data_IF_368898461617
#
_entry.id   IF_368898461617
#
_cell.length_a   1.000
_cell.length_b   1.000
_cell.length_c   1.000
_cell.angle_alpha   90.00
_cell.angle_beta   90.00
_cell.angle_gamma   90.00
#
_symmetry.space_group_name_H-M   'P 1'
#
loop_
_entity.id
_entity.type
_entity.pdbx_description
1 polymer ?
#
# COMPACT_ATOMS: atom_id res chain seq x y z
N UNK A 1 -8.34 60.00 -30.41
CA UNK A 1 -7.86 58.42 -30.36
C UNK A 1 -6.60 57.91 -30.40
N UNK A 2 -5.23 58.11 -29.74
CA UNK A 2 -4.32 57.68 -31.10
C UNK A 2 -4.21 56.26 -31.71
N UNK A 3 -3.78 55.65 -33.34
CA UNK A 3 -3.88 54.73 -33.29
C UNK A 3 -2.69 53.65 -32.59
N UNK A 4 -2.04 54.21 -31.91
CA UNK A 4 -0.57 53.88 -31.16
C UNK A 4 -1.35 53.34 -29.94
N UNK A 5 -1.97 54.02 -29.67
CA UNK A 5 -2.49 53.74 -27.96
C UNK A 5 -3.54 52.52 -28.09
N UNK A 6 -4.22 52.04 -29.41
CA UNK A 6 -4.74 50.84 -29.28
C UNK A 6 -4.20 49.77 -29.70
N UNK A 7 -2.96 49.76 -30.34
CA UNK A 7 -1.79 49.21 -30.65
C UNK A 7 -1.02 48.61 -29.02
N UNK A 8 -0.68 49.70 -28.33
CA UNK A 8 0.27 49.53 -27.04
C UNK A 8 -1.06 48.49 -26.00
N UNK A 9 -2.02 48.94 -25.73
CA UNK A 9 -3.06 48.18 -25.08
C UNK A 9 -3.68 46.77 -25.48
N UNK A 10 -3.32 46.15 -26.89
CA UNK A 10 -3.64 45.34 -27.32
C UNK A 10 -2.12 43.82 -27.06
N UNK A 11 -1.01 45.06 -26.79
CA UNK A 11 0.24 44.34 -27.40
C UNK A 11 0.52 43.84 -25.13
N UNK A 12 -0.34 44.60 -24.30
CA UNK A 12 -0.04 44.61 -22.81
C UNK A 12 -0.81 43.59 -22.58
N UNK A 13 -2.22 43.34 -23.09
CA UNK A 13 -2.99 42.12 -22.83
C UNK A 13 -2.83 41.32 -23.63
N UNK A 14 -2.17 40.85 -24.05
CA UNK A 14 -1.62 39.83 -24.75
C UNK A 14 -0.35 39.29 -24.31
N UNK A 15 0.56 40.12 -23.97
CA UNK A 15 1.75 40.20 -22.83
C UNK A 15 1.09 39.89 -21.22
N UNK A 16 0.07 39.86 -20.94
CA UNK A 16 -0.25 39.35 -19.72
C UNK A 16 -1.48 37.97 -19.66
N UNK A 17 -1.72 37.50 -21.12
CA UNK A 17 -2.27 36.45 -21.12
C UNK A 17 -0.56 35.32 -21.18
N UNK A 18 0.52 35.73 -21.81
CA UNK A 18 0.99 34.47 -21.62
C UNK A 18 1.83 34.58 -20.26
N UNK A 19 1.58 35.56 -19.46
CA UNK A 19 2.23 35.51 -18.09
C UNK A 19 1.69 34.69 -17.15
N UNK A 20 0.39 34.44 -17.59
CA UNK A 20 -0.48 33.25 -17.21
C UNK A 20 -0.25 31.80 -17.28
N UNK A 21 0.76 31.56 -17.68
CA UNK A 21 1.14 29.97 -18.45
C UNK A 21 1.91 29.11 -17.55
N UNK A 22 2.61 30.25 -16.87
CA UNK A 22 3.84 29.93 -15.75
C UNK A 22 3.27 29.56 -14.52
N UNK A 23 2.44 29.05 -14.13
CA UNK A 23 1.96 28.72 -12.62
C UNK A 23 2.76 27.26 -12.65
N UNK A 24 3.45 26.66 -12.39
CA UNK A 24 4.02 25.26 -12.23
C UNK A 24 2.88 24.97 -11.62
N UNK A 25 2.60 23.34 -12.39
CA UNK A 25 1.50 22.63 -12.51
C UNK A 25 2.53 21.91 -11.18
N UNK A 26 2.37 22.14 -10.43
CA UNK A 26 2.69 21.02 -9.21
C UNK A 26 1.40 19.95 -9.39
N UNK A 27 1.59 19.32 -10.24
CA UNK A 27 0.65 17.99 -10.55
C UNK A 27 1.49 17.00 -9.16
N UNK A 28 0.27 16.77 -8.53
CA UNK A 28 0.80 16.70 -7.18
C UNK A 28 1.62 14.80 -6.94
N UNK A 29 1.44 14.07 -7.65
CA UNK A 29 2.39 13.35 -7.88
C UNK A 29 3.60 13.60 -8.07
N UNK A 30 4.36 12.81 -7.06
CA UNK A 30 5.64 13.11 -6.45
C UNK A 30 6.24 12.15 -8.20
N UNK A 31 6.86 12.77 -9.44
CA UNK A 31 7.17 12.07 -9.77
C UNK A 31 8.08 10.89 -9.53
N UNK A 32 7.81 9.42 -9.73
CA UNK A 32 8.62 8.79 -9.55
C UNK A 32 10.05 9.12 -10.17
N UNK A 33 11.00 9.65 -9.12
CA UNK A 33 12.33 9.68 -9.23
C UNK A 33 12.87 8.66 -9.77
N UNK A 34 12.52 7.75 -8.96
CA UNK A 34 12.77 6.24 -8.78
C UNK A 34 13.08 5.36 -9.87
N UNK A 35 11.35 5.79 -11.12
CA UNK A 35 11.40 5.11 -11.71
C UNK A 35 11.87 5.63 -13.12
N UNK A 36 12.14 6.87 -13.31
CA UNK A 36 13.09 8.15 -14.20
C UNK A 36 14.33 7.66 -13.61
N UNK A 37 15.39 7.58 -12.59
CA UNK A 37 16.48 6.72 -12.71
C UNK A 37 16.93 5.42 -12.91
N UNK A 38 15.74 4.64 -12.50
CA UNK A 38 15.71 3.75 -13.24
C UNK A 38 16.00 3.21 -14.52
N UNK A 39 15.37 4.33 -15.91
CA UNK A 39 15.80 4.02 -16.99
C UNK A 39 16.87 4.49 -17.61
N UNK A 40 17.51 5.37 -16.43
CA UNK A 40 19.01 6.32 -16.99
C UNK A 40 19.70 5.43 -16.42
N UNK A 41 19.16 5.09 -15.00
CA UNK A 41 20.94 4.66 -13.98
C UNK A 41 20.38 3.15 -13.73
N UNK A 42 21.41 2.51 -13.11
CA UNK A 42 21.20 1.15 -12.36
C UNK A 42 21.04 1.66 -10.77
N UNK A 43 19.87 1.45 -10.96
CA UNK A 43 18.90 1.38 -8.79
C UNK A 43 18.67 0.44 -8.71
N UNK A 44 19.39 0.28 -7.45
CA UNK A 44 18.67 -1.49 -6.61
C UNK A 44 17.97 -0.94 -5.63
N UNK A 45 17.28 -1.95 -5.26
CA UNK A 45 16.07 -1.83 -4.26
C UNK A 45 16.18 -3.23 -3.41
N UNK A 46 15.73 -3.10 -2.46
CA UNK A 46 15.14 -4.55 -1.97
C UNK A 46 13.47 -5.41 -2.60
N UNK A 47 13.85 -6.12 -2.52
CA UNK A 47 12.54 -7.37 -2.56
C UNK A 47 12.49 -8.24 -1.76
N UNK A 48 11.36 -8.87 -1.45
CA UNK A 48 10.83 -9.70 -0.33
C UNK A 48 10.52 -11.26 -1.77
N UNK A 49 10.44 -12.50 -0.99
CA UNK A 49 10.36 -13.82 -1.34
C UNK A 49 9.11 -13.22 -3.11
N UNK A 50 8.13 -12.69 -2.42
CA UNK A 50 6.88 -12.36 -3.68
C UNK A 50 7.91 -11.61 -4.51
N UNK A 51 8.85 -10.48 -4.38
CA UNK A 51 8.92 -9.47 -5.15
C UNK A 51 8.57 -8.02 -4.81
N UNK A 52 7.90 -7.93 -4.04
CA UNK A 52 7.22 -6.82 -2.67
C UNK A 52 8.47 -6.04 -2.64
N UNK A 53 8.16 -4.55 -3.26
CA UNK A 53 9.14 -3.54 -2.86
C UNK A 53 9.50 -2.79 -1.80
N UNK A 54 8.13 -2.47 -1.19
CA UNK A 54 7.72 -1.77 -0.47
C UNK A 54 7.82 -2.29 1.41
N UNK A 55 6.96 -3.35 1.64
CA UNK A 55 6.15 -3.93 2.47
C UNK A 55 6.68 -5.74 2.10
N UNK A 56 7.05 -5.92 3.45
CA UNK A 56 6.80 -7.17 3.97
C UNK A 56 6.18 -7.19 5.12
N UNK A 57 5.18 -7.83 5.60
CA UNK A 57 4.49 -8.67 6.63
C UNK A 57 5.10 -9.85 7.33
N UNK A 58 5.05 -9.85 8.53
CA UNK A 58 5.45 -10.57 9.46
C UNK A 58 4.69 -10.71 11.11
N UNK A 59 4.49 -11.68 10.91
CA UNK A 59 3.63 -12.28 12.21
C UNK A 59 4.49 -13.45 13.06
N UNK A 60 5.09 -13.29 14.26
CA UNK A 60 5.82 -13.59 15.57
C UNK A 60 4.67 -14.76 16.06
N UNK A 61 4.74 -15.62 15.68
CA UNK A 61 3.93 -16.92 16.57
C UNK A 61 4.69 -17.84 17.46
N UNK A 62 5.83 -18.30 17.19
CA UNK A 62 6.77 -18.47 17.96
C UNK A 62 8.02 -17.14 18.35
N UNK A 63 9.01 -17.91 19.10
CA UNK A 63 9.97 -17.11 19.85
C UNK A 63 10.66 -16.22 18.81
N UNK A 64 10.67 -16.55 17.43
CA UNK A 64 11.40 -15.81 15.83
C UNK A 64 10.86 -16.26 15.26
N UNK A 65 11.24 -15.80 14.00
CA UNK A 65 10.87 -15.97 12.83
C UNK A 65 12.27 -15.81 11.91
N UNK A 66 12.48 -15.89 10.53
CA UNK A 66 13.41 -15.15 9.81
C UNK A 66 12.34 -14.79 8.32
N UNK A 67 13.20 -13.98 7.96
CA UNK A 67 12.41 -13.40 6.62
C UNK A 67 13.87 -13.26 6.00
N UNK A 68 13.27 -13.50 4.23
CA UNK A 68 14.53 -13.60 3.08
C UNK A 68 14.17 -12.24 2.35
N UNK A 69 15.27 -11.60 2.44
CA UNK A 69 15.22 -10.27 1.30
C UNK A 69 16.29 -10.78 0.18
N UNK A 70 15.88 -9.46 -1.00
CA UNK A 70 17.20 -10.33 -1.94
C UNK A 70 17.35 -8.46 -2.65
N UNK A 71 18.49 -8.28 -3.05
CA UNK A 71 18.76 -6.66 -3.62
C UNK A 71 18.57 -7.41 -5.06
N UNK A 72 17.43 -6.50 -5.53
CA UNK A 72 17.43 -6.49 -7.22
C UNK A 72 17.63 -5.05 -7.97
N UNK A 73 18.30 -5.20 -9.23
CA UNK A 73 18.28 -4.51 -10.16
C UNK A 73 17.73 -3.77 -11.22
N UNK A 74 16.97 -2.74 -11.35
CA UNK A 74 16.17 -2.61 -11.75
C UNK A 74 16.83 -2.72 -14.11
N UNK A 75 17.89 -3.06 -14.32
CA UNK A 75 18.37 -3.63 -15.26
C UNK A 75 19.15 -4.44 -15.02
N UNK A 76 19.48 -5.79 -15.74
CA UNK A 76 20.77 -6.54 -16.04
C UNK A 76 21.91 -6.05 -15.51
N UNK A 77 22.76 -6.42 -14.82
CA UNK A 77 23.99 -6.25 -14.34
C UNK A 77 25.01 -5.94 -15.37
N UNK A 78 25.86 -4.55 -15.72
CA UNK A 78 26.86 -4.56 -16.70
C UNK A 78 27.87 -5.45 -16.04
N UNK A 79 28.21 -5.01 -14.97
CA UNK A 79 28.76 -5.84 -14.03
C UNK A 79 28.78 -6.23 -12.65
N UNK A 80 29.13 -6.87 -11.85
CA UNK A 80 28.78 -7.54 -10.70
C UNK A 80 29.14 -6.08 -9.67
N UNK A 81 27.60 -6.03 -9.02
CA UNK A 81 27.42 -5.23 -8.17
C UNK A 81 27.22 -5.50 -7.01
N UNK A 82 27.70 -5.36 -5.61
CA UNK A 82 27.77 -5.77 -4.81
C UNK A 82 27.36 -4.31 -3.73
N UNK A 83 26.43 -4.68 -2.97
CA UNK A 83 25.23 -3.73 -2.17
C UNK A 83 25.45 -4.33 -0.84
N UNK A 84 25.06 -3.22 0.17
CA UNK A 84 24.93 -4.08 2.06
C UNK A 84 23.09 -3.71 2.05
N UNK A 85 22.47 -4.52 2.72
CA UNK A 85 21.09 -4.27 3.11
C UNK A 85 21.44 -3.81 4.84
N UNK A 86 20.93 -2.91 5.32
CA UNK A 86 20.95 -2.60 6.68
C UNK A 86 19.47 -2.16 7.51
N UNK A 87 19.44 -2.39 8.55
CA UNK A 87 18.01 -1.72 9.29
C UNK A 87 18.63 -0.17 9.25
N UNK A 88 17.55 0.50 8.83
CA UNK A 88 18.24 2.07 8.53
C UNK A 88 17.30 2.91 10.17
N UNK A 89 17.15 3.75 10.28
CA UNK A 89 17.43 4.34 11.25
C UNK A 89 15.95 4.54 11.75
N UNK A 90 15.41 4.72 12.82
CA UNK A 90 13.44 4.87 13.38
C UNK A 90 12.84 5.98 13.24
N UNK A 91 13.79 7.00 12.64
CA UNK A 91 13.30 8.15 12.01
C UNK A 91 12.16 7.64 10.71
N UNK A 92 12.82 7.43 10.01
CA UNK A 92 11.78 6.46 8.80
C UNK A 92 10.85 5.95 8.95
N UNK A 93 9.66 5.61 9.96
CA UNK A 93 9.03 4.87 10.69
C UNK A 93 7.96 6.40 11.49
N UNK A 94 8.70 7.66 11.41
CA UNK A 94 7.88 8.63 12.10
C UNK A 94 7.63 9.25 10.85
N UNK A 95 8.51 9.97 9.50
CA UNK A 95 8.55 9.69 8.37
C UNK A 95 7.38 9.41 7.67
N UNK A 96 6.86 7.74 7.82
CA UNK A 96 6.08 7.22 7.44
C UNK A 96 4.83 7.12 8.23
N UNK A 97 4.82 7.52 9.09
CA UNK A 97 3.33 7.55 10.13
C UNK A 97 3.10 8.75 9.69
N UNK A 98 3.86 9.94 9.69
CA UNK A 98 3.74 11.36 9.20
C UNK A 98 3.03 11.46 7.75
N UNK A 99 3.53 11.19 7.16
CA UNK A 99 3.50 10.65 5.94
C UNK A 99 1.78 10.34 5.45
N UNK A 100 2.18 9.43 5.97
CA UNK A 100 0.54 8.57 5.84
C UNK A 100 -0.99 8.65 6.67
N UNK A 101 -0.59 9.01 7.80
CA UNK A 101 -1.44 8.90 9.04
C UNK A 101 -1.21 8.14 9.57
N UNK A 102 -0.02 7.08 9.81
CA UNK A 102 -0.38 5.97 10.58
C UNK A 102 0.08 5.91 11.84
N UNK A 103 0.05 4.59 12.48
CA UNK A 103 1.15 5.15 13.98
C UNK A 103 1.72 3.77 14.66
N UNK A 104 2.33 3.60 13.22
CA UNK A 104 3.39 2.05 13.39
C UNK A 104 4.57 3.03 14.55
N UNK A 105 4.73 1.52 15.57
CA UNK A 105 5.88 1.87 16.05
C UNK A 105 6.91 1.22 15.53
N UNK A 106 8.38 2.01 16.01
CA UNK A 106 9.67 0.85 15.52
C UNK A 106 9.44 -0.22 16.11
N UNK A 107 10.59 -1.46 15.64
CA UNK A 107 10.59 -2.67 16.46
C UNK A 107 11.73 -2.35 17.27
N UNK A 108 11.75 -3.16 18.67
CA UNK A 108 13.11 -2.88 19.49
C UNK A 108 14.19 -3.32 18.41
N UNK A 109 15.08 -2.52 18.84
CA UNK A 109 16.44 -2.69 18.11
C UNK A 109 16.87 -4.51 18.37
N UNK A 110 16.97 -4.81 20.02
CA UNK A 110 17.57 -5.88 20.07
C UNK A 110 16.97 -7.05 19.51
N UNK A 111 15.90 -6.97 18.96
CA UNK A 111 15.07 -7.96 18.48
C UNK A 111 14.89 -8.18 16.77
N UNK A 112 15.44 -7.05 16.22
CA UNK A 112 16.22 -7.70 14.81
C UNK A 112 17.56 -7.15 14.49
N UNK A 113 17.83 -8.38 13.51
CA UNK A 113 19.19 -8.78 13.05
C UNK A 113 19.63 -9.06 11.68
N UNK A 114 20.30 -8.53 10.90
CA UNK A 114 20.27 -9.09 9.76
C UNK A 114 21.83 -9.76 9.86
N UNK A 115 22.01 -10.91 9.29
CA UNK A 115 22.84 -12.33 9.66
C UNK A 115 23.97 -11.46 8.69
N UNK A 116 24.26 -11.07 7.57
CA UNK A 116 25.51 -10.47 7.33
C UNK A 116 24.86 -9.17 6.52
N UNK A 117 23.97 -9.15 5.96
CA UNK A 117 23.74 -7.73 4.94
C UNK A 117 24.22 -7.78 3.40
N UNK A 118 25.02 -8.64 3.47
CA UNK A 118 26.12 -8.58 1.87
C UNK A 118 25.49 -9.33 0.95
N UNK A 119 24.98 -8.25 -0.09
CA UNK A 119 24.58 -8.86 -1.44
C UNK A 119 25.70 -8.74 -2.06
N UNK A 120 25.16 -9.30 -3.65
CA UNK A 120 25.94 -9.27 -4.45
C UNK A 120 25.18 -9.93 -5.90
N UNK A 121 25.43 -8.71 -6.27
CA UNK A 121 24.48 -9.32 -8.24
C UNK A 121 24.97 -9.50 -9.59
N UNK A 122 25.40 -10.53 -9.52
CA UNK A 122 26.24 -10.67 -10.49
C UNK A 122 26.05 -10.70 -11.55
N UNK A 123 27.58 -10.35 -12.95
CA UNK A 123 27.32 -9.57 -14.32
C UNK A 123 25.91 -10.46 -14.98
N UNK A 124 25.15 -9.77 -15.55
CA UNK A 124 24.25 -9.94 -16.60
C UNK A 124 22.84 -10.37 -15.63
N UNK A 125 22.97 -10.50 -14.28
CA UNK A 125 22.03 -11.10 -13.65
C UNK A 125 20.73 -9.70 -12.88
N UNK A 126 20.24 -10.07 -12.54
CA UNK A 126 19.12 -8.79 -11.99
C UNK A 126 19.20 -9.17 -10.34
N UNK A 127 19.50 -10.41 -9.69
CA UNK A 127 19.21 -10.64 -8.37
C UNK A 127 19.95 -10.91 -7.59
N UNK A 128 19.82 -10.46 -6.19
CA UNK A 128 21.17 -11.30 -5.40
C UNK A 128 20.97 -12.23 -5.27
N UNK A 129 21.83 -13.00 -4.24
CA UNK A 129 21.62 -14.47 -3.25
C UNK A 129 20.55 -13.56 -2.05
N UNK A 130 19.83 -14.55 -1.39
CA UNK A 130 18.94 -14.15 -0.27
C UNK A 130 19.84 -13.28 0.46
N UNK A 131 19.60 -12.19 1.35
CA UNK A 131 19.74 -11.80 2.68
C UNK A 131 18.69 -12.04 3.66
N UNK A 132 19.39 -12.88 4.52
CA UNK A 132 18.04 -13.18 5.71
C UNK A 132 18.52 -12.32 7.26
N UNK A 133 17.28 -11.77 7.24
CA UNK A 133 16.70 -11.12 8.72
C UNK A 133 15.81 -12.15 9.69
N UNK A 134 16.35 -12.00 10.89
CA UNK A 134 16.18 -12.84 11.89
C UNK A 134 15.65 -11.75 13.00
N UNK A 135 14.28 -12.15 13.42
CA UNK A 135 13.41 -11.32 14.20
C UNK A 135 13.17 -12.29 15.36
N UNK A 136 13.61 -11.56 16.39
CA UNK A 136 13.22 -12.51 17.56
C UNK A 136 11.97 -11.76 18.55
N UNK A 137 11.46 -12.41 19.00
CA UNK A 137 10.11 -11.29 20.04
C UNK A 137 10.72 -11.26 21.49
N UNK A 138 10.57 -9.98 21.26
CA UNK A 138 10.80 -8.99 22.91
C UNK A 138 9.41 -9.61 23.50
N UNK A 139 9.86 -9.36 25.10
CA UNK A 139 8.96 -9.44 26.52
C UNK A 139 8.46 -8.00 26.32
N UNK A 140 8.64 -6.58 25.67
CA UNK A 140 7.78 -5.89 25.56
C UNK A 140 6.48 -5.74 24.49
N UNK A 141 6.78 -6.93 23.60
CA UNK A 141 5.78 -6.61 22.00
C UNK A 141 4.40 -6.17 23.07
N UNK A 142 3.48 -5.50 22.51
CA UNK A 142 1.96 -5.43 22.43
C UNK A 142 1.35 -6.19 21.47
N UNK A 143 0.87 -6.57 21.23
CA UNK A 143 -0.12 -7.83 20.24
C UNK A 143 -1.02 -7.04 19.58
N UNK A 144 -1.52 -5.94 20.05
CA UNK A 144 -2.48 -4.51 19.26
C UNK A 144 -1.65 -3.25 18.52
N UNK A 145 -0.43 -3.63 18.92
CA UNK A 145 0.31 -2.86 17.99
C UNK A 145 1.17 -3.41 17.21
N UNK A 146 0.88 -2.82 15.36
CA UNK A 146 2.04 -3.35 14.19
C UNK A 146 3.44 -2.67 14.65
N UNK A 147 4.38 -3.23 14.75
CA UNK A 147 5.85 -2.61 14.58
C UNK A 147 6.37 -2.99 13.16
N UNK A 148 7.19 -1.30 12.75
CA UNK A 148 7.64 -1.48 11.36
C UNK A 148 9.57 -1.31 11.57
N UNK A 149 10.36 -2.33 10.66
CA UNK A 149 11.19 -1.81 10.90
C UNK A 149 11.99 -1.30 9.29
N UNK A 150 12.99 -0.37 9.45
CA UNK A 150 12.88 0.36 7.98
C UNK A 150 14.33 -0.59 7.33
N UNK A 151 14.29 -0.99 6.15
CA UNK A 151 15.41 -1.28 5.72
C UNK A 151 16.23 -0.60 4.70
N UNK A 152 17.24 -0.20 4.47
CA UNK A 152 18.04 0.62 3.19
C UNK A 152 19.08 -0.66 2.38
N UNK A 153 19.05 -0.50 1.31
CA UNK A 153 20.23 -0.85 0.71
C UNK A 153 21.06 0.11 0.19
N UNK A 154 22.34 0.13 0.45
CA UNK A 154 23.38 1.00 -0.12
C UNK A 154 24.51 0.02 -0.70
N UNK A 155 25.28 0.94 -2.24
CA UNK A 155 25.74 0.29 -3.18
C UNK A 155 26.71 1.53 -3.32
N UNK A 156 27.96 1.40 -4.24
CA UNK A 156 29.25 2.02 -4.41
C UNK A 156 29.01 2.42 -5.85
N UNK A 157 28.51 1.27 -6.20
CA UNK A 157 27.67 0.97 -8.13
C UNK A 157 27.19 1.18 -8.76
N UNK A 158 25.85 1.09 -8.02
CA UNK A 158 24.55 1.33 -8.18
C UNK A 158 23.71 2.90 -7.77
N UNK A 159 22.49 3.38 -7.98
CA UNK A 159 21.59 4.61 -7.41
C UNK A 159 21.38 3.20 -6.29
N UNK A 160 21.15 3.61 -4.69
CA UNK A 160 20.07 2.73 -4.05
C UNK A 160 18.40 3.34 -4.05
N UNK A 161 17.79 2.54 -4.09
CA UNK A 161 16.22 2.78 -4.33
C UNK A 161 15.29 2.99 -2.51
N UNK A 162 14.22 2.77 -2.46
CA UNK A 162 13.14 3.64 -2.04
C UNK A 162 13.58 2.75 -0.19
N UNK A 163 13.36 2.98 0.95
CA UNK A 163 13.52 2.20 2.21
C UNK A 163 12.33 1.30 1.96
N UNK A 164 12.52 -0.02 2.03
CA UNK A 164 11.67 -1.39 2.72
C UNK A 164 11.60 -1.54 3.99
N UNK A 165 10.15 -1.61 4.17
CA UNK A 165 9.29 -1.87 5.70
C UNK A 165 9.47 -3.03 5.83
N UNK A 166 9.46 -3.32 6.71
CA UNK A 166 8.82 -4.79 7.61
C UNK A 166 8.30 -4.55 8.56
N UNK A 167 6.62 -4.63 8.33
CA UNK A 167 5.47 -5.03 9.29
C UNK A 167 5.41 -5.99 10.24
N UNK A 168 5.23 -5.94 11.57
CA UNK A 168 5.80 -7.32 12.67
C UNK A 168 4.44 -6.90 13.13
N UNK A 169 4.23 -8.18 13.79
CA UNK A 169 2.75 -8.38 14.34
C UNK A 169 3.19 -9.59 15.15
N UNK A 170 2.67 -9.15 16.80
CA UNK A 170 3.49 -10.18 18.11
C UNK A 170 2.08 -10.72 17.94
N UNK A 171 1.74 -11.98 17.24
CA UNK A 171 0.79 -13.26 17.68
C UNK A 171 1.16 -14.27 18.72
N UNK A 172 1.98 -14.34 19.42
CA UNK A 172 2.61 -15.20 20.40
C UNK A 172 1.23 -15.00 21.31
N UNK A 173 0.54 -16.36 21.55
CA UNK A 173 -0.35 -16.89 22.46
C UNK A 173 -1.79 -16.47 21.89
N UNK A 174 -1.99 -15.65 20.86
CA UNK A 174 -3.14 -15.48 19.86
C UNK A 174 -3.37 -16.95 19.81
N UNK A 175 -5.00 -17.84 19.92
CA UNK A 175 -5.49 -18.68 19.28
C UNK A 175 -5.84 -18.00 18.39
N UNK A 176 -5.46 -18.26 16.98
CA UNK A 176 -6.25 -18.19 15.55
C UNK A 176 -7.76 -19.33 15.55
N UNK A 177 -8.98 -18.66 15.71
CA UNK A 177 -9.70 -19.81 14.78
C UNK A 177 -9.51 -19.80 13.67
N UNK A 178 -10.09 -20.62 13.26
CA UNK A 178 -10.05 -21.04 11.83
C UNK A 178 -11.49 -21.13 11.36
N UNK A 179 -11.66 -20.80 9.89
CA UNK A 179 -13.17 -20.56 9.40
C UNK A 179 -12.90 -21.63 8.44
N UNK A 180 -11.74 -22.33 8.18
CA UNK A 180 -11.18 -23.59 7.36
C UNK A 180 -12.15 -24.90 6.93
N UNK A 181 -12.77 -24.83 6.04
CA UNK A 181 -13.58 -26.30 6.10
C UNK A 181 -13.07 -27.39 5.41
N UNK A 182 -13.39 -29.16 6.00
CA UNK A 182 -12.65 -30.34 5.28
C UNK A 182 -12.68 -30.25 4.25
N UNK A 183 -13.97 -29.35 3.34
CA UNK A 183 -14.10 -29.59 2.22
C UNK A 183 -13.65 -28.25 1.42
N UNK A 184 -12.94 -27.47 1.69
CA UNK A 184 -11.53 -26.93 0.88
C UNK A 184 -13.12 -25.47 0.37
N UNK A 185 -14.16 -25.59 0.64
CA UNK A 185 -15.02 -24.56 0.18
C UNK A 185 -14.95 -23.27 0.87
N UNK A 186 -15.10 -22.34 0.40
CA UNK A 186 -15.00 -20.86 0.56
C UNK A 186 -16.61 -19.99 0.51
N UNK A 187 -16.70 -19.66 2.02
CA UNK A 187 -17.99 -19.02 1.44
C UNK A 187 -17.55 -17.50 1.68
N UNK A 188 -18.28 -16.39 1.14
CA UNK A 188 -18.21 -15.18 0.50
C UNK A 188 -19.25 -14.52 1.00
N UNK A 189 -19.79 -13.78 2.09
CA UNK A 189 -20.67 -13.20 2.06
C UNK A 189 -20.67 -11.35 1.98
N UNK A 190 -21.13 -11.18 1.27
CA UNK A 190 -21.15 -9.16 1.29
C UNK A 190 -22.18 -8.55 1.95
N UNK A 191 -21.75 -7.30 2.79
CA UNK A 191 -23.17 -6.89 3.37
C UNK A 191 -22.82 -5.38 3.40
N UNK A 192 -24.27 -4.50 2.94
CA UNK A 192 -24.41 -3.17 3.50
C UNK A 192 -24.08 -3.36 5.00
N UNK A 193 -23.25 -2.50 5.06
CA UNK A 193 -22.80 -2.27 7.01
C UNK A 193 -23.85 -0.90 7.55
N UNK A 194 -24.48 -0.29 6.59
CA UNK A 194 -25.00 0.99 6.89
C UNK A 194 -26.32 0.51 7.61
N UNK A 195 -27.03 -0.78 7.13
CA UNK A 195 -28.06 -1.60 7.66
C UNK A 195 -28.02 -2.43 8.48
N UNK A 196 -27.17 -3.29 8.42
CA UNK A 196 -27.00 -4.39 9.43
C UNK A 196 -25.34 -4.47 10.20
N UNK A 197 -25.27 -4.97 11.39
CA UNK A 197 -23.88 -4.90 11.59
C UNK A 197 -23.13 -6.44 11.20
N UNK A 198 -22.27 -6.48 11.32
CA UNK A 198 -21.66 -7.48 10.53
C UNK A 198 -21.49 -8.56 11.44
N UNK A 199 -21.32 -8.22 12.80
CA UNK A 199 -21.53 -9.44 13.86
C UNK A 199 -22.62 -10.19 13.82
N UNK A 200 -23.30 -9.95 12.97
CA UNK A 200 -24.69 -11.63 12.91
C UNK A 200 -24.10 -12.06 12.42
N UNK A 201 -22.85 -12.42 11.33
CA UNK A 201 -21.93 -13.64 10.75
C UNK A 201 -21.71 -14.34 12.23
N UNK A 202 -21.42 -13.96 13.27
CA UNK A 202 -21.42 -15.05 14.69
C UNK A 202 -22.83 -15.75 14.86
N UNK A 203 -23.88 -15.70 14.46
CA UNK A 203 -25.04 -15.84 14.75
C UNK A 203 -24.48 -17.44 13.43
N UNK A 204 -23.81 -17.75 12.29
CA UNK A 204 -23.60 -18.59 11.36
C UNK A 204 -22.94 -19.62 11.84
N UNK A 205 -23.16 -20.44 12.27
CA UNK A 205 -22.25 -21.20 12.84
C UNK A 205 -22.51 -22.85 12.29
N UNK A 206 -21.90 -23.74 11.53
CA UNK A 206 -21.93 -25.24 11.44
C UNK A 206 -22.03 -26.27 12.56
N UNK A 207 -23.32 -26.82 12.43
CA UNK A 207 -23.76 -27.56 13.41
C UNK A 207 -22.74 -28.72 14.23
N UNK A 208 -21.83 -29.15 13.22
CA UNK A 208 -21.03 -30.15 13.49
C UNK A 208 -19.68 -29.99 13.83
N UNK A 209 -19.28 -28.93 13.05
CA UNK A 209 -17.99 -28.55 13.71
C UNK A 209 -17.85 -27.49 14.47
N UNK A 210 -18.61 -26.40 14.75
CA UNK A 210 -18.51 -25.31 15.36
C UNK A 210 -18.22 -23.99 14.89
N UNK A 211 -17.40 -24.55 13.23
CA UNK A 211 -16.85 -23.13 12.93
C UNK A 211 -17.81 -22.16 11.90
N UNK A 212 -17.33 -21.29 11.61
CA UNK A 212 -18.06 -20.09 11.15
C UNK A 212 -18.87 -20.56 9.91
N UNK A 213 -20.02 -20.25 9.51
CA UNK A 213 -20.39 -20.75 7.97
C UNK A 213 -19.51 -19.91 6.52
N UNK A 214 -19.41 -18.64 7.15
CA UNK A 214 -18.62 -17.65 6.10
C UNK A 214 -17.15 -17.22 6.31
N UNK A 215 -16.28 -17.74 5.75
CA UNK A 215 -14.54 -17.69 5.58
C UNK A 215 -14.54 -16.42 5.62
N UNK A 216 -14.82 -15.61 4.33
CA UNK A 216 -14.72 -13.94 4.12
C UNK A 216 -15.92 -12.81 4.28
N UNK A 217 -15.70 -12.00 4.88
CA UNK A 217 -16.90 -11.03 5.11
C UNK A 217 -16.70 -9.94 4.54
N UNK A 218 -17.32 -9.20 3.11
CA UNK A 218 -16.81 -7.82 2.68
C UNK A 218 -17.78 -6.97 3.09
N UNK A 219 -17.39 -5.97 3.49
CA UNK A 219 -18.26 -4.64 4.17
C UNK A 219 -18.38 -3.75 2.70
N UNK A 220 -19.50 -4.14 2.40
CA UNK A 220 -19.95 -2.54 1.26
C UNK A 220 -20.73 -1.42 1.92
N UNK A 221 -19.83 -0.56 1.04
CA UNK A 221 -18.67 -0.37 0.70
C UNK A 221 -18.09 1.24 1.03
N UNK A 222 -17.05 0.89 0.80
CA UNK A 222 -15.86 1.95 0.34
C UNK A 222 -16.03 2.48 -1.17
N UNK A 223 -15.79 3.89 -1.41
CA UNK A 223 -15.29 4.29 -2.75
C UNK A 223 -14.36 4.48 -3.06
N UNK A 224 -13.77 4.29 -4.25
CA UNK A 224 -13.18 5.54 -4.61
C UNK A 224 -13.75 6.80 -5.26
N UNK A 225 -12.41 7.70 -4.69
CA UNK A 225 -12.65 9.20 -5.59
C UNK A 225 -12.11 9.65 -5.80
N UNK A 226 -12.41 10.82 -6.10
CA UNK A 226 -11.06 11.98 -6.85
C UNK A 226 -10.96 13.15 -5.99
N UNK A 227 -9.91 13.14 -5.93
CA UNK A 227 -9.55 14.30 -5.05
C UNK A 227 -8.93 15.79 -5.89
N UNK A 228 -10.11 17.02 -6.01
CA UNK A 228 -9.52 17.64 -6.69
C UNK A 228 -8.67 18.71 -6.32
N UNK A 229 -8.20 18.59 -5.32
CA UNK A 229 -6.78 19.20 -4.97
C UNK A 229 -5.40 18.72 -4.94
N UNK A 230 -5.64 17.38 -4.14
CA UNK A 230 -4.39 16.92 -4.86
C UNK A 230 -4.53 16.27 -6.03
N UNK A 231 -5.28 15.65 -6.81
CA UNK A 231 -5.20 15.78 -8.52
C UNK A 231 -5.00 13.95 -8.46
N UNK A 232 -5.66 13.39 -7.21
CA UNK A 232 -5.36 12.07 -7.26
C UNK A 232 -6.62 11.00 -6.97
N UNK A 233 -6.83 10.04 -7.43
CA UNK A 233 -8.01 8.90 -6.98
C UNK A 233 -7.60 8.40 -4.97
N UNK A 234 -8.59 8.76 -4.55
CA UNK A 234 -8.24 8.41 -3.10
C UNK A 234 -9.60 7.02 -2.82
N UNK A 235 -9.45 6.81 -1.29
CA UNK A 235 -10.57 5.78 -0.82
C UNK A 235 -11.27 7.00 -0.02
N UNK A 236 -12.59 6.87 -0.16
CA UNK A 236 -13.38 7.56 0.88
C UNK A 236 -14.89 6.42 1.25
N UNK A 237 -14.65 6.97 2.60
CA UNK A 237 -16.23 6.18 3.27
C UNK A 237 -17.17 6.63 3.71
N UNK A 238 -18.48 5.76 3.34
CA UNK A 238 -19.44 6.45 3.93
C UNK A 238 -19.92 6.19 5.79
N UNK A 239 -20.26 6.87 6.48
CA UNK A 239 -20.65 6.67 7.73
C UNK A 239 -20.39 5.69 8.19
N UNK A 240 -21.16 4.35 7.65
CA UNK A 240 -21.56 3.01 7.66
C UNK A 240 -20.44 2.60 7.74
N UNK A 241 -19.36 2.51 6.88
CA UNK A 241 -17.82 1.90 6.52
C UNK A 241 -17.44 2.36 7.83
N UNK A 242 -17.08 3.68 7.99
CA UNK A 242 -16.17 4.52 8.57
C UNK A 242 -16.42 3.50 10.13
N UNK A 243 -18.11 3.98 10.54
CA UNK A 243 -18.60 3.29 11.40
C UNK A 243 -17.85 2.15 12.21
N UNK A 244 -18.20 1.17 11.01
CA UNK A 244 -17.70 -0.21 11.30
C UNK A 244 -16.25 -0.51 11.74
N UNK A 245 -15.38 0.31 10.85
CA UNK A 245 -13.94 -0.21 10.68
C UNK A 245 -13.65 0.35 12.11
N UNK A 246 -14.29 1.43 13.11
CA UNK A 246 -13.58 2.40 13.96
C UNK A 246 -14.11 1.33 15.11
N UNK A 247 -15.06 0.26 15.07
CA UNK A 247 -15.74 0.01 16.03
C UNK A 247 -15.54 -1.59 16.84
N UNK A 248 -14.28 -2.21 16.16
CA UNK A 248 -14.12 -3.33 16.73
C UNK A 248 -14.05 -4.42 16.02
N UNK A 249 -15.18 -4.23 15.54
CA UNK A 249 -15.74 -5.16 14.88
C UNK A 249 -15.23 -6.30 13.98
N UNK A 250 -13.89 -5.52 13.24
CA UNK A 250 -13.09 -5.96 12.58
C UNK A 250 -12.13 -7.27 13.15
N UNK A 251 -11.91 -6.67 14.34
CA UNK A 251 -11.22 -7.69 15.19
C UNK A 251 -12.04 -8.48 15.74
N UNK A 252 -13.52 -8.38 16.02
CA UNK A 252 -14.33 -9.50 16.65
C UNK A 252 -14.47 -10.50 15.18
N UNK A 253 -14.49 -10.22 14.14
CA UNK A 253 -14.84 -11.50 13.31
C UNK A 253 -13.32 -12.07 12.60
N UNK A 254 -12.30 -11.47 12.76
CA UNK A 254 -10.78 -12.38 13.18
C UNK A 254 -10.63 -12.70 14.06
N UNK A 255 -11.03 -12.76 15.46
CA UNK A 255 -11.49 -13.76 16.32
C UNK A 255 -11.96 -15.00 15.97
N UNK A 256 -12.82 -14.72 15.36
CA UNK A 256 -13.50 -16.09 14.84
C UNK A 256 -12.64 -16.68 13.81
N UNK A 257 -12.05 -16.21 12.79
CA UNK A 257 -10.86 -16.55 12.10
C UNK A 257 -11.69 -16.25 10.43
N UNK A 258 -13.03 -15.87 10.63
CA UNK A 258 -13.43 -15.14 9.55
C UNK A 258 -12.74 -13.86 8.64
N UNK A 259 -11.84 -13.64 7.53
CA UNK A 259 -11.02 -12.51 6.84
C UNK A 259 -12.46 -11.64 6.38
N UNK A 260 -11.98 -10.40 6.83
CA UNK A 260 -12.74 -8.88 6.42
C UNK A 260 -11.86 -8.15 5.74
N UNK A 261 -12.63 -7.92 4.46
CA UNK A 261 -12.72 -7.11 2.64
C UNK A 261 -13.20 -6.32 3.00
N UNK A 262 -13.09 -5.13 2.43
CA UNK A 262 -13.77 -3.94 2.48
C UNK A 262 -13.95 -3.81 0.58
N UNK A 263 -15.17 -3.75 0.09
CA UNK A 263 -15.66 -3.25 -0.88
C UNK A 263 -15.13 -1.46 -1.30
N UNK A 264 -14.41 -1.96 -2.66
CA UNK A 264 -14.30 -0.47 -3.10
C UNK A 264 -15.21 -0.30 -4.41
N UNK A 265 -16.23 0.44 -3.81
CA UNK A 265 -17.46 1.15 -5.08
C UNK A 265 -16.80 1.63 -6.16
N UNK A 266 -16.92 2.00 -7.57
CA UNK A 266 -17.30 3.33 -8.01
C UNK A 266 -17.59 4.01 -7.76
N UNK A 267 -17.07 5.41 -7.70
CA UNK A 267 -18.22 6.76 -7.34
C UNK A 267 -18.96 7.27 -8.80
N UNK A 268 -19.75 8.05 -8.46
CA UNK A 268 -20.76 8.47 -9.99
C UNK A 268 -19.37 8.91 -10.62
N UNK A 269 -18.36 9.32 -10.89
CA UNK A 269 -17.42 10.08 -11.58
C UNK A 269 -16.63 9.15 -11.82
N UNK A 270 -15.57 8.53 -11.06
CA UNK A 270 -14.71 7.74 -10.77
C UNK A 270 -14.78 6.57 -11.04
N UNK A 271 -13.71 5.83 -11.00
CA UNK A 271 -13.55 4.53 -11.19
C UNK A 271 -12.17 3.74 -11.34
N UNK A 272 -11.96 2.48 -11.28
CA UNK A 272 -10.77 2.26 -11.32
C UNK A 272 -10.09 2.00 -13.11
N UNK A 273 -11.13 2.36 -13.83
CA UNK A 273 -10.44 2.20 -15.19
C UNK A 273 -10.15 3.69 -15.27
N UNK A 274 -10.26 4.87 -14.82
CA UNK A 274 -9.61 5.85 -14.88
C UNK A 274 -7.61 5.81 -14.58
N UNK A 275 -7.13 4.75 -14.39
CA UNK A 275 -6.08 4.39 -13.58
C UNK A 275 -4.74 4.51 -14.52
N UNK A 276 -4.10 5.43 -14.73
CA UNK A 276 -2.96 5.27 -15.65
C UNK A 276 -2.17 4.23 -14.66
N UNK A 277 -0.99 4.01 -15.72
CA UNK A 277 -0.17 3.06 -14.74
C UNK A 277 0.51 3.56 -13.64
N UNK A 278 0.76 4.72 -13.60
CA UNK A 278 1.71 5.53 -12.70
C UNK A 278 0.47 5.74 -11.36
N UNK A 279 -0.99 6.33 -11.75
CA UNK A 279 -1.97 6.10 -10.80
C UNK A 279 -2.31 4.90 -10.23
N UNK A 280 -1.93 4.17 -10.86
CA UNK A 280 -2.51 2.55 -10.58
C UNK A 280 -1.41 2.62 -9.23
N UNK A 281 0.13 2.94 -9.72
CA UNK A 281 0.68 2.13 -8.18
C UNK A 281 0.81 3.20 -6.85
N UNK A 282 0.18 4.71 -6.90
CA UNK A 282 -0.10 5.38 -6.41
C UNK A 282 -1.02 5.11 -5.66
N UNK A 283 -2.12 4.63 -6.28
CA UNK A 283 -3.86 4.07 -5.73
C UNK A 283 -3.53 2.57 -4.85
N UNK A 284 -2.80 1.88 -5.51
CA UNK A 284 -2.55 0.53 -4.96
C UNK A 284 -1.56 0.91 -3.45
N UNK A 285 -0.80 1.72 -3.25
CA UNK A 285 -0.20 2.63 -2.15
C UNK A 285 -1.38 2.70 -0.89
N UNK A 286 -1.83 3.61 -1.55
CA UNK A 286 -2.91 3.74 -0.73
C UNK A 286 -3.91 3.06 -0.07
N UNK A 287 -4.21 1.92 -1.18
CA UNK A 287 -5.15 0.63 -0.66
C UNK A 287 -4.49 0.04 0.41
N UNK A 288 -2.81 -0.61 -0.33
CA UNK A 288 -2.16 -0.87 0.95
C UNK A 288 -2.01 -0.14 2.45
N UNK A 289 -2.20 1.17 2.56
CA UNK A 289 -2.41 1.49 3.68
C UNK A 289 -3.54 2.05 4.73
N UNK A 290 -4.30 1.85 3.73
CA UNK A 290 -5.78 1.30 4.14
C UNK A 290 -6.04 0.50 5.04
N UNK A 291 -5.89 -0.82 4.04
CA UNK A 291 -5.86 -2.08 4.56
C UNK A 291 -5.47 -2.38 6.10
N UNK A 292 -3.86 -2.00 5.84
CA UNK A 292 -3.05 -1.85 7.12
C UNK A 292 -3.90 -0.89 7.87
N UNK A 293 -4.05 0.06 8.57
CA UNK A 293 -4.61 0.91 8.97
C UNK A 293 -6.53 0.69 9.99
N UNK A 294 -6.52 0.07 8.99
CA UNK A 294 -7.98 -0.85 9.23
C UNK A 294 -8.33 -2.16 9.61
N UNK A 295 -7.10 -2.78 9.56
CA UNK A 295 -6.74 -4.31 10.15
C UNK A 295 -7.30 -5.30 8.66
N UNK A 296 -7.62 -4.83 7.55
CA UNK A 296 -8.56 -5.45 7.00
C UNK A 296 -7.46 -6.20 5.82
N UNK A 297 -8.13 -7.76 5.46
CA UNK A 297 -7.64 -9.01 5.07
C UNK A 297 -7.02 -8.21 3.56
N UNK A 298 -7.90 -7.08 2.77
CA UNK A 298 -8.24 -7.02 1.51
C UNK A 298 -9.07 -5.84 0.82
N UNK A 299 -8.89 -5.85 -0.34
CA UNK A 299 -10.10 -5.42 -0.87
C UNK A 299 -11.06 -6.08 -1.87
N UNK A 300 -12.27 -5.57 -2.27
CA UNK A 300 -12.43 -6.43 -3.09
C UNK A 300 -13.24 -4.98 -4.14
N UNK A 301 -13.12 -5.43 -5.70
CA UNK A 301 -13.38 -4.41 -6.13
C UNK A 301 -14.77 -4.19 -7.24
N UNK A 302 -15.36 -3.71 -6.56
CA UNK A 302 -17.02 -3.65 -7.46
C UNK A 302 -17.29 -2.22 -8.29
N UNK A 303 -16.52 -1.87 -9.07
CA UNK A 303 -16.56 -0.64 -10.02
C UNK A 303 -17.92 -1.02 -11.20
N UNK A 304 -18.82 -0.08 -10.65
CA UNK A 304 -20.11 -0.59 -11.33
C UNK A 304 -20.67 1.20 -11.29
N UNK A 305 -21.89 1.30 -12.28
CA UNK A 305 -22.65 2.62 -12.38
C UNK A 305 -21.37 4.13 -12.07
N UNK A 306 -20.01 3.40 -12.49
CA UNK A 306 -19.20 4.97 -13.05
C UNK A 306 -19.82 5.71 -14.20
N UNK A 307 -19.48 6.83 -14.33
CA UNK A 307 -19.70 7.52 -15.62
C UNK A 307 -18.18 7.83 -16.18
N UNK A 308 -17.49 7.93 -15.44
CA UNK A 308 -15.91 8.06 -16.02
C UNK A 308 -15.85 9.42 -16.33
N UNK A 309 -16.06 10.59 -16.00
CA UNK A 309 -15.83 11.67 -15.82
C UNK A 309 -13.84 12.40 -15.97
N UNK A 310 -14.03 13.20 -16.97
CA UNK A 310 -12.57 13.65 -17.19
C UNK A 310 -11.86 14.38 -16.43
N UNK A 311 -11.00 13.97 -16.13
CA UNK A 311 -9.96 14.54 -14.55
C UNK A 311 -8.96 14.66 -14.92
N UNK A 312 -8.22 15.92 -14.38
CA UNK A 312 -6.86 16.43 -14.40
C UNK A 312 -6.07 15.13 -14.05
N UNK A 313 -4.88 14.57 -14.72
CA UNK A 313 -4.12 13.81 -14.32
C UNK A 313 -4.61 12.35 -14.57
N UNK A 314 -5.78 11.77 -15.02
CA UNK A 314 -7.01 10.64 -14.69
C UNK A 314 -6.87 10.58 -16.73
N UNK A 315 -6.92 9.40 -17.17
CA UNK A 315 -6.82 8.99 -18.68
C UNK A 315 -8.07 8.46 -19.23
N UNK A 316 -8.70 8.67 -20.00
CA UNK A 316 -10.02 8.42 -20.45
C UNK A 316 -10.02 6.79 -20.36
N UNK A 317 -11.04 6.04 -19.67
CA UNK A 317 -11.09 4.43 -19.46
C UNK A 317 -10.87 4.01 -20.91
N UNK A 318 -10.00 2.89 -21.37
CA UNK A 318 -10.16 2.20 -22.44
C UNK A 318 -10.31 0.70 -21.58
N UNK A 319 -11.16 0.31 -23.09
CA UNK A 319 -11.71 -1.21 -22.96
C UNK A 319 -10.59 -2.11 -22.36
N UNK A 320 -9.21 -1.96 -22.73
CA UNK A 320 -8.02 -2.60 -22.36
C UNK A 320 -7.39 -2.83 -20.96
N UNK A 321 -8.23 -2.05 -20.45
CA UNK A 321 -7.85 -1.77 -18.49
C UNK A 321 -9.55 -1.97 -17.66
N UNK A 322 -10.49 -2.59 -18.74
CA UNK A 322 -11.61 -2.47 -17.41
C UNK A 322 -11.79 -3.85 -17.50
#
# INVERSE_FOLDING_TARGET
>A
MNKYFRLFAGILVCGSMLASCAEKFNVGNEVDEDGYLAATQQVVGIRNEDGKALFTNVEIIGNSTSVNFYVESSKPAAAAVDAVVSIADDSYVDEYNAKYGTSYMAYPASGAAIQSGQASIAQGQKKSQAVVMNITADASLNSDITYMIPLEVKSKTATSGKIHYVLVKDYRGKKFASSEKPSGIKLISCMEVGQTSPLFHKSFMLQNSGLPLFDIVILFSAKIDYDTEQCKLIVSNPVGVDGTLRSGIVQELHDMGMKVVVSILGSAYAGVAHLTDEACKTYAQELANYCEANELDGVFFDDEYTSYWDYPGLTSPSTERA
#
